data_IF_847799893225
#
_entry.id   IF_847799893225
#
_cell.length_a   1.000
_cell.length_b   1.000
_cell.length_c   1.000
_cell.angle_alpha   90.00
_cell.angle_beta   90.00
_cell.angle_gamma   90.00
#
_symmetry.space_group_name_H-M   'P 1'
#
loop_
_entity.id
_entity.type
_entity.pdbx_description
1 polymer ?
#
# COMPACT_ATOMS: atom_id res chain seq x y z
N UNK A 1 17.26 11.18 -17.20
CA UNK A 1 16.68 12.59 -17.79
C UNK A 1 17.42 13.49 -15.97
N UNK A 2 18.00 14.42 -15.96
CA UNK A 2 18.48 14.68 -14.86
C UNK A 2 17.83 15.74 -14.22
N UNK A 3 17.60 15.41 -12.66
CA UNK A 3 16.51 15.78 -11.78
C UNK A 3 17.01 17.66 -11.70
N UNK A 4 18.29 18.01 -11.83
CA UNK A 4 19.09 18.92 -11.69
C UNK A 4 18.80 20.19 -12.68
N UNK A 5 19.08 19.43 -13.99
CA UNK A 5 19.01 20.20 -15.16
C UNK A 5 17.81 20.54 -16.03
N UNK A 6 16.90 19.48 -15.55
CA UNK A 6 15.83 18.95 -16.70
C UNK A 6 14.79 19.88 -16.26
N UNK A 7 14.00 20.51 -17.49
CA UNK A 7 12.62 21.42 -17.63
C UNK A 7 11.62 21.33 -16.77
N UNK A 8 11.52 21.72 -15.31
CA UNK A 8 10.17 21.46 -14.95
C UNK A 8 9.21 20.60 -14.98
N UNK A 9 8.28 21.35 -16.14
CA UNK A 9 7.13 21.55 -16.37
C UNK A 9 7.07 19.48 -17.13
N UNK A 10 8.08 19.29 -18.20
CA UNK A 10 7.76 18.07 -18.63
C UNK A 10 8.38 16.63 -17.12
N UNK A 11 9.51 17.22 -16.19
CA UNK A 11 9.20 16.25 -15.28
C UNK A 11 8.47 15.96 -14.38
N UNK A 12 7.94 16.74 -14.17
CA UNK A 12 6.78 17.48 -12.57
C UNK A 12 5.48 16.47 -13.73
N UNK A 13 5.25 16.75 -14.87
CA UNK A 13 4.52 16.02 -15.76
C UNK A 13 4.32 14.32 -15.62
N UNK A 14 5.72 13.82 -15.88
CA UNK A 14 5.86 12.51 -16.20
C UNK A 14 5.56 11.89 -14.49
N UNK A 15 6.24 12.65 -13.38
CA UNK A 15 6.12 12.04 -12.28
C UNK A 15 4.71 12.37 -11.70
N UNK A 16 3.86 12.94 -11.92
CA UNK A 16 2.05 12.95 -11.95
C UNK A 16 1.45 11.97 -12.95
N UNK A 17 2.15 11.52 -14.07
CA UNK A 17 1.38 10.77 -14.66
C UNK A 17 1.68 9.63 -14.26
N UNK A 18 3.19 9.15 -13.64
CA UNK A 18 3.16 7.66 -12.80
C UNK A 18 2.99 8.05 -11.37
N UNK A 19 2.33 8.60 -10.79
CA UNK A 19 2.30 8.52 -9.75
C UNK A 19 0.38 8.17 -9.85
N UNK A 20 -0.16 8.90 -10.53
CA UNK A 20 -1.73 8.88 -10.95
C UNK A 20 -1.83 7.47 -11.45
N UNK A 21 -1.32 7.01 -12.68
CA UNK A 21 -1.28 5.38 -12.35
C UNK A 21 -1.22 4.82 -11.70
N UNK A 22 -0.57 4.60 -10.71
CA UNK A 22 0.02 3.85 -10.35
C UNK A 22 -1.74 3.95 -8.86
N UNK A 23 -1.61 5.00 -8.87
CA UNK A 23 -3.05 5.55 -8.08
C UNK A 23 -4.24 4.69 -8.45
N UNK A 24 -4.66 4.62 -9.54
CA UNK A 24 -5.53 4.44 -10.38
C UNK A 24 -5.53 2.92 -10.62
N UNK A 25 -4.78 2.06 -10.73
CA UNK A 25 -4.64 0.85 -10.76
C UNK A 25 -5.02 -0.11 -9.39
N UNK A 26 -4.49 0.53 -8.45
CA UNK A 26 -5.17 -0.06 -7.01
C UNK A 26 -6.63 0.50 -6.50
N UNK A 27 -7.09 1.56 -6.66
CA UNK A 27 -8.60 1.35 -7.11
C UNK A 27 -8.89 0.41 -7.61
N UNK A 28 -8.78 0.53 -8.82
CA UNK A 28 -9.19 -0.39 -9.69
C UNK A 28 -9.42 -1.71 -9.32
N UNK A 29 -8.18 -2.16 -9.13
CA UNK A 29 -8.06 -3.74 -8.99
C UNK A 29 -9.01 -3.77 -7.78
N UNK A 30 -9.18 -3.12 -6.45
CA UNK A 30 -10.06 -2.73 -5.08
C UNK A 30 -11.15 -3.04 -5.20
N UNK A 31 -12.00 -2.36 -6.47
CA UNK A 31 -13.27 -2.54 -7.10
C UNK A 31 -13.51 -3.43 -7.90
N UNK A 32 -12.65 -4.30 -8.23
CA UNK A 32 -12.60 -5.63 -9.44
C UNK A 32 -12.61 -6.71 -8.00
N UNK A 33 -11.91 -6.75 -7.03
CA UNK A 33 -11.76 -7.70 -5.84
C UNK A 33 -13.08 -7.80 -4.84
N UNK A 34 -13.40 -6.79 -4.81
CA UNK A 34 -15.03 -6.32 -4.30
C UNK A 34 -15.97 -7.51 -5.12
N UNK A 35 -15.99 -6.45 -6.63
CA UNK A 35 -17.17 -7.02 -7.36
C UNK A 35 -17.50 -8.36 -7.74
N UNK A 36 -16.30 -9.20 -7.77
CA UNK A 36 -15.83 -11.12 -8.24
C UNK A 36 -15.82 -11.41 -6.96
N UNK A 37 -15.64 -11.04 -5.42
CA UNK A 37 -16.08 -11.84 -4.10
C UNK A 37 -17.69 -11.59 -4.00
N UNK A 38 -17.89 -10.58 -4.32
CA UNK A 38 -19.13 -10.20 -4.20
C UNK A 38 -19.99 -11.04 -4.66
N UNK A 39 -19.97 -11.04 -6.28
CA UNK A 39 -20.64 -12.09 -7.46
C UNK A 39 -20.63 -13.88 -7.11
N UNK A 40 -19.40 -14.05 -6.48
CA UNK A 40 -19.56 -15.42 -6.16
C UNK A 40 -19.31 -16.06 -4.99
N UNK A 41 -19.64 -14.74 -3.58
CA UNK A 41 -19.91 -15.09 -2.27
C UNK A 41 -21.19 -14.31 -1.34
N UNK A 42 -21.79 -13.65 -2.52
CA UNK A 42 -22.72 -12.31 -2.62
C UNK A 42 -22.12 -11.46 -1.44
N UNK A 43 -23.45 -10.54 -0.82
CA UNK A 43 -23.17 -9.66 0.35
C UNK A 43 -21.92 -10.06 1.35
N UNK A 44 -22.11 -11.44 2.18
CA UNK A 44 -21.53 -11.77 3.17
C UNK A 44 -19.48 -11.90 2.51
N UNK A 45 -19.60 -12.03 1.06
CA UNK A 45 -18.36 -12.30 0.81
C UNK A 45 -17.55 -10.49 0.56
N UNK A 46 -18.67 -9.75 -0.11
CA UNK A 46 -18.02 -8.30 0.24
C UNK A 46 -17.82 -7.65 1.68
N UNK A 47 -18.96 -7.93 2.88
CA UNK A 47 -18.77 -7.99 3.98
C UNK A 47 -17.75 -8.61 5.02
N UNK A 48 -17.23 -9.58 4.17
CA UNK A 48 -15.67 -9.99 4.96
C UNK A 48 -14.80 -9.62 4.32
N UNK A 49 -14.41 -9.05 3.31
CA UNK A 49 -13.36 -7.75 2.54
C UNK A 49 -13.38 -6.46 3.38
N UNK A 50 -14.66 -5.91 3.62
CA UNK A 50 -14.84 -4.91 4.20
C UNK A 50 -14.45 -4.99 5.56
N UNK A 51 -14.78 -6.15 6.41
CA UNK A 51 -13.36 -6.54 7.75
C UNK A 51 -12.28 -6.04 7.82
N UNK A 52 -11.59 -6.78 6.53
CA UNK A 52 -10.27 -7.20 6.33
C UNK A 52 -9.15 -5.84 5.86
N UNK A 53 -10.36 -4.87 5.15
CA UNK A 53 -9.70 -3.79 4.72
C UNK A 53 -8.93 -2.99 5.45
N UNK A 54 -9.34 -2.34 6.93
CA UNK A 54 -8.55 -1.90 8.23
C UNK A 54 -7.34 -2.50 8.36
N UNK A 55 -6.84 -3.58 8.29
CA UNK A 55 -5.83 -4.40 7.84
C UNK A 55 -4.91 -4.27 6.88
N UNK A 56 -5.49 -3.60 5.67
CA UNK A 56 -4.59 -3.34 4.63
C UNK A 56 -4.25 -2.02 4.65
N UNK A 57 -5.02 -1.02 5.45
CA UNK A 57 -4.81 -0.11 5.48
C UNK A 57 -3.79 0.47 6.73
N UNK A 58 -3.71 -0.82 8.03
CA UNK A 58 -2.51 -0.30 8.94
C UNK A 58 -1.08 -0.65 7.86
N UNK A 59 -1.33 -1.53 7.24
CA UNK A 59 0.02 -2.36 6.94
C UNK A 59 0.47 -0.98 5.86
N UNK A 60 -0.37 -0.38 5.00
CA UNK A 60 -0.37 0.01 3.92
C UNK A 60 0.68 1.47 4.56
N UNK A 61 0.15 2.33 5.59
CA UNK A 61 0.59 3.14 6.03
C UNK A 61 1.52 2.99 6.84
N UNK A 62 1.63 2.07 7.03
CA UNK A 62 3.05 1.57 7.84
C UNK A 62 4.60 1.70 6.95
N UNK A 63 4.03 1.12 5.54
CA UNK A 63 5.07 0.96 4.45
C UNK A 63 4.94 2.94 4.02
N UNK A 64 4.26 3.48 4.17
CA UNK A 64 4.04 4.85 3.26
C UNK A 64 5.28 5.91 4.77
N UNK A 65 4.56 5.56 6.23
CA UNK A 65 5.59 5.94 6.92
C UNK A 65 7.15 5.84 6.68
N UNK A 66 7.62 4.89 6.59
CA UNK A 66 9.10 4.42 6.20
C UNK A 66 9.86 4.73 4.99
N UNK A 67 8.67 4.72 3.99
CA UNK A 67 9.00 4.97 2.61
C UNK A 67 9.16 6.35 2.27
N UNK A 68 8.33 7.01 2.64
CA UNK A 68 7.83 8.43 2.16
C UNK A 68 8.92 9.24 3.14
N UNK A 69 8.86 8.94 4.83
CA UNK A 69 9.92 9.86 5.45
C UNK A 69 10.85 9.31 4.96
N UNK A 70 11.79 8.02 4.74
CA UNK A 70 13.09 7.82 4.11
C UNK A 70 13.31 8.61 3.51
N UNK A 71 12.49 8.28 2.35
CA UNK A 71 12.88 8.45 0.46
C UNK A 71 13.00 9.82 0.31
N UNK A 72 12.09 10.92 1.23
CA UNK A 72 12.15 12.65 1.13
C UNK A 72 13.79 12.84 1.34
N UNK A 73 14.30 12.71 3.31
CA UNK A 73 14.91 13.33 3.75
C UNK A 73 16.04 12.55 2.58
N UNK A 74 16.49 11.28 1.79
CA UNK A 74 17.54 10.75 0.98
C UNK A 74 17.18 11.61 0.09
N UNK A 75 16.51 12.35 -0.72
CA UNK A 75 16.08 13.15 -1.73
C UNK A 75 16.97 14.20 -1.25
N UNK A 76 16.49 14.86 -0.14
CA UNK A 76 17.47 16.30 0.62
C UNK A 76 18.69 16.28 0.80
N UNK A 77 19.09 15.25 1.17
CA UNK A 77 20.55 14.67 1.36
C UNK A 77 21.04 14.56 0.50
N UNK A 78 20.76 14.11 -0.83
CA UNK A 78 21.41 13.97 -2.41
C UNK A 78 21.89 15.43 -2.96
N UNK A 79 20.57 15.73 -2.84
CA UNK A 79 20.83 17.47 -3.00
C UNK A 79 21.51 18.55 -2.54
N UNK A 80 22.04 18.32 -1.46
CA UNK A 80 23.32 18.79 -0.56
C UNK A 80 24.42 18.31 -0.96
N UNK A 81 25.26 19.27 -1.74
CA UNK A 81 26.55 19.26 -1.95
C UNK A 81 27.54 18.46 -1.15
N UNK A 82 26.92 19.20 0.65
CA UNK A 82 28.19 18.89 1.04
C UNK A 82 28.39 17.70 1.70
N UNK A 83 27.66 16.39 1.61
CA UNK A 83 26.72 15.17 2.74
C UNK A 83 27.18 14.08 1.58
N UNK A 84 27.72 13.90 0.26
CA UNK A 84 28.20 12.68 -0.49
C UNK A 84 27.97 11.43 0.61
N UNK A 85 27.18 10.81 -0.35
CA UNK A 85 26.87 9.09 1.16
C UNK A 85 26.46 8.91 2.17
N UNK A 86 25.66 10.05 3.16
CA UNK A 86 24.67 10.00 4.15
C UNK A 86 23.29 9.92 3.20
N UNK A 87 23.09 9.81 2.43
CA UNK A 87 21.67 9.67 1.87
C UNK A 87 21.24 8.48 2.01
N UNK A 88 22.29 7.28 1.59
CA UNK A 88 22.12 6.22 1.80
C UNK A 88 22.10 5.32 3.31
N UNK A 89 22.55 6.09 4.30
CA UNK A 89 22.36 5.56 5.53
C UNK A 89 20.71 6.14 5.98
N UNK A 90 19.97 6.77 5.36
CA UNK A 90 18.65 6.69 5.20
C UNK A 90 17.70 5.68 4.95
N UNK A 91 18.17 5.40 3.15
CA UNK A 91 17.79 4.19 2.74
C UNK A 91 17.99 3.06 3.60
N UNK A 92 19.57 2.57 4.43
CA UNK A 92 19.73 1.42 4.89
C UNK A 92 18.35 1.32 6.29
N UNK A 93 18.49 2.67 6.76
CA UNK A 93 17.65 2.46 8.53
C UNK A 93 16.28 2.95 8.25
N UNK A 94 15.71 3.03 7.07
CA UNK A 94 14.53 2.71 6.36
C UNK A 94 14.10 1.41 6.20
N UNK A 95 15.05 0.59 5.41
CA UNK A 95 14.84 -0.80 5.18
C UNK A 95 15.32 -1.62 6.82
N UNK A 96 15.96 -0.99 7.62
CA UNK A 96 15.62 -2.12 8.92
C UNK A 96 14.32 -1.51 9.58
N UNK A 97 14.00 -0.41 9.81
CA UNK A 97 12.72 -0.08 10.35
C UNK A 97 11.47 -0.32 9.24
N UNK A 98 11.79 -0.79 8.09
CA UNK A 98 10.56 -1.65 7.15
C UNK A 98 10.67 -3.01 7.84
N UNK A 99 11.58 -3.41 7.88
CA UNK A 99 11.92 -5.28 8.35
C UNK A 99 11.39 -5.31 10.06
N UNK A 100 11.64 -4.50 11.07
CA UNK A 100 10.89 -4.54 11.96
C UNK A 100 9.66 -4.60 12.26
N UNK A 101 9.45 -3.60 11.53
CA UNK A 101 7.64 -3.03 11.02
C UNK A 101 6.81 -4.20 10.86
N UNK A 102 7.10 -4.50 9.65
CA UNK A 102 6.71 -5.59 9.00
C UNK A 102 6.65 -6.97 9.38
N UNK A 103 7.58 -7.44 10.61
CA UNK A 103 7.73 -8.46 11.38
C UNK A 103 7.05 -8.34 12.32
N UNK A 104 7.06 -7.07 13.56
CA UNK A 104 5.85 -7.16 14.45
C UNK A 104 4.43 -7.39 13.47
N UNK A 105 4.09 -6.38 12.38
CA UNK A 105 2.97 -6.34 12.15
C UNK A 105 2.43 -7.79 11.58
N UNK A 106 3.58 -8.53 10.84
CA UNK A 106 3.09 -9.70 10.81
C UNK A 106 3.35 -10.91 11.51
N UNK A 107 3.56 -11.25 12.87
CA UNK A 107 3.41 -11.66 14.11
C UNK A 107 2.28 -11.81 14.88
N UNK A 108 1.66 -9.83 14.58
CA UNK A 108 0.03 -9.52 15.30
C UNK A 108 -0.98 -10.49 13.88
N UNK A 109 -0.58 -10.56 12.78
CA UNK A 109 -1.63 -11.03 12.03
C UNK A 109 -1.45 -12.42 12.15
N UNK A 110 -0.59 -13.27 12.39
CA UNK A 110 -0.35 -14.60 12.58
C UNK A 110 -0.81 -14.72 13.87
N UNK A 111 -0.33 -14.33 15.07
CA UNK A 111 -0.93 -14.87 16.09
C UNK A 111 -2.51 -14.46 16.78
N UNK A 112 -3.02 -13.48 16.30
CA UNK A 112 -4.53 -12.91 16.41
C UNK A 112 -5.16 -12.40 15.61
N UNK A 113 -4.98 -13.09 14.54
CA UNK A 113 -6.06 -12.77 13.32
C UNK A 113 -7.70 -13.06 13.78
N UNK A 114 -7.81 -13.75 14.52
CA UNK A 114 -9.14 -13.69 14.98
C UNK A 114 -9.63 -12.64 15.85
N UNK A 115 -8.51 -12.31 16.79
CA UNK A 115 -8.96 -11.28 17.80
C UNK A 115 -9.05 -9.60 17.09
N UNK A 116 -8.13 -9.72 16.01
CA UNK A 116 -7.87 -8.39 14.94
C UNK A 116 -9.41 -8.42 14.24
N UNK A 117 -9.56 -9.20 13.51
CA UNK A 117 -10.80 -9.32 12.21
C UNK A 117 -11.97 -8.84 13.56
N UNK A 118 -12.65 -9.59 14.85
CA UNK A 118 -13.50 -8.97 14.92
C UNK A 118 -13.44 -7.99 15.49
N UNK A 119 -12.14 -7.83 16.17
CA UNK A 119 -12.38 -6.51 16.27
C UNK A 119 -12.85 -5.26 15.30
N UNK A 120 -12.47 -5.72 14.02
CA UNK A 120 -12.74 -4.87 13.27
C UNK A 120 -14.22 -5.11 12.35
N UNK A 121 -15.04 -6.32 13.28
CA UNK A 121 -16.56 -6.26 12.99
C UNK A 121 -16.61 -7.88 12.60
N UNK A 122 -16.00 -8.63 12.62
CA UNK A 122 -16.10 -9.82 12.10
C UNK A 122 -17.15 -10.20 13.00
N UNK A 123 -18.12 -10.78 12.75
CA UNK A 123 -19.15 -11.82 13.44
C UNK A 123 -18.69 -13.26 13.27
N UNK A 124 -19.38 -14.29 13.98
CA UNK A 124 -19.34 -15.63 13.58
C UNK A 124 -19.64 -16.03 12.24
N UNK A 125 -20.17 -15.00 11.52
CA UNK A 125 -20.47 -15.54 10.08
C UNK A 125 -19.33 -15.24 9.08
N UNK A 126 -18.85 -13.89 9.44
CA UNK A 126 -17.86 -13.39 8.44
C UNK A 126 -16.78 -13.86 8.58
N UNK A 127 -16.21 -14.25 9.83
CA UNK A 127 -14.94 -14.96 10.72
C UNK A 127 -14.18 -15.00 9.76
N UNK A 128 -15.35 -16.81 9.50
CA UNK A 128 -14.35 -17.80 8.44
C UNK A 128 -13.92 -17.66 7.28
N UNK A 129 -14.91 -16.51 6.57
CA UNK A 129 -14.47 -15.70 5.07
C UNK A 129 -13.12 -14.92 4.98
N UNK A 130 -13.64 -14.26 6.26
CA UNK A 130 -12.05 -13.37 5.97
C UNK A 130 -11.20 -13.96 6.52
N UNK A 131 -10.98 -14.82 7.17
CA UNK A 131 -9.89 -15.75 7.34
C UNK A 131 -9.09 -16.66 6.73
N UNK A 132 -10.54 -16.98 5.96
CA UNK A 132 -10.00 -17.43 4.10
C UNK A 132 -9.47 -16.79 2.85
N UNK A 133 -9.59 -15.76 3.19
CA UNK A 133 -9.13 -14.62 2.35
C UNK A 133 -7.92 -14.35 2.53
N UNK A 134 -7.85 -13.90 4.09
CA UNK A 134 -6.77 -13.77 4.66
C UNK A 134 -5.37 -14.77 4.83
N UNK A 135 -5.64 -15.97 4.42
CA UNK A 135 -4.99 -17.15 4.36
C UNK A 135 -3.63 -16.95 3.53
N UNK A 136 -3.88 -16.98 1.94
CA UNK A 136 -2.55 -16.84 1.41
C UNK A 136 -1.92 -15.32 1.60
N UNK A 137 -2.40 -14.68 2.11
CA UNK A 137 -1.93 -12.95 2.35
C UNK A 137 -0.94 -13.38 3.19
N UNK A 138 -1.24 -14.48 4.43
CA UNK A 138 -0.41 -14.06 5.63
C UNK A 138 0.94 -14.55 5.09
N UNK A 139 1.03 -15.56 4.37
CA UNK A 139 2.79 -15.20 3.68
C UNK A 139 3.58 -14.61 3.32
N UNK A 140 2.96 -13.75 2.35
CA UNK A 140 2.84 -12.48 2.20
C UNK A 140 3.10 -11.30 2.54
N UNK A 141 2.51 -11.06 3.57
CA UNK A 141 2.07 -10.12 4.47
C UNK A 141 3.48 -8.87 4.47
N UNK A 142 4.44 -8.90 4.85
CA UNK A 142 5.53 -8.03 5.16
C UNK A 142 5.63 -7.58 3.16
N UNK A 143 5.63 -7.72 2.55
CA UNK A 143 5.61 -7.90 0.63
C UNK A 143 5.00 -6.29 1.06
N UNK A 144 4.04 -6.02 1.33
CA UNK A 144 2.73 -5.13 1.02
C UNK A 144 3.62 -3.93 1.75
N UNK A 145 3.65 -4.08 2.92
CA UNK A 145 5.09 -2.50 3.43
C UNK A 145 6.49 -2.51 2.66
N UNK A 146 6.91 -3.49 2.24
CA UNK A 146 8.35 -3.43 2.00
C UNK A 146 7.75 -2.83 0.22
N UNK A 147 6.54 -2.85 -1.00
CA UNK A 147 6.30 -2.12 -1.93
C UNK A 147 6.24 -0.95 -2.09
N UNK A 148 5.23 -0.48 -0.37
CA UNK A 148 5.12 1.01 -0.33
C UNK A 148 6.30 1.73 0.05
N UNK A 149 7.52 1.35 0.64
CA UNK A 149 9.08 1.43 0.70
C UNK A 149 9.07 1.47 -0.22
N UNK A 150 9.41 0.64 -1.35
CA UNK A 150 10.66 0.73 -2.23
C UNK A 150 10.02 1.70 -3.11
N UNK A 151 8.35 1.50 -3.82
CA UNK A 151 8.01 2.48 -4.90
C UNK A 151 8.21 3.98 -4.39
N UNK A 152 8.31 4.33 -2.73
CA UNK A 152 8.56 5.85 -2.40
C UNK A 152 10.44 5.67 -3.16
N UNK A 153 11.26 4.71 -2.71
CA UNK A 153 12.33 5.59 -2.90
C UNK A 153 12.71 5.05 -4.06
N UNK A 154 12.22 4.03 -4.90
CA UNK A 154 12.58 4.38 -6.59
C UNK A 154 12.49 5.57 -7.37
N UNK A 155 10.80 5.94 -7.02
CA UNK A 155 10.75 7.10 -7.36
C UNK A 155 12.11 8.16 -7.30
N UNK A 156 11.98 8.77 -5.72
CA UNK A 156 13.20 9.54 -5.55
C UNK A 156 14.84 9.22 -5.91
N UNK A 157 14.48 7.65 -6.46
CA UNK A 157 16.35 7.21 -7.58
C UNK A 157 16.19 7.26 -8.51
N UNK A 158 15.65 8.55 -9.24
CA UNK A 158 15.15 8.66 -10.49
C UNK A 158 14.32 7.82 -11.62
N UNK A 159 13.68 6.29 -10.71
CA UNK A 159 12.79 5.51 -11.39
C UNK A 159 12.01 5.50 -11.61
N UNK A 160 10.76 7.01 -11.49
CA UNK A 160 9.63 6.53 -10.81
C UNK A 160 8.17 5.60 -11.74
N UNK A 161 9.21 5.29 -13.29
CA UNK A 161 8.73 4.49 -14.01
C UNK A 161 9.09 3.10 -13.52
N UNK A 162 9.56 2.38 -13.03
CA UNK A 162 10.01 1.11 -12.31
C UNK A 162 8.72 1.08 -11.43
N UNK A 163 9.13 2.61 -10.42
CA UNK A 163 7.28 2.19 -9.03
C UNK A 163 6.36 1.68 -9.61
N UNK A 164 5.91 2.68 -10.77
CA UNK A 164 4.14 2.63 -11.46
C UNK A 164 4.48 1.16 -12.27
N UNK A 165 5.23 0.34 -13.04
CA UNK A 165 5.56 -1.00 -13.53
C UNK A 165 5.16 -1.76 -12.58
N UNK A 166 5.96 -1.74 -11.34
CA UNK A 166 5.68 -2.62 -10.48
C UNK A 166 4.12 -2.97 -9.68
N UNK A 167 3.83 -1.80 -9.25
CA UNK A 167 2.58 -1.10 -8.81
C UNK A 167 1.37 -2.13 -10.02
N UNK A 168 1.54 -1.82 -11.58
CA UNK A 168 0.60 -1.78 -13.01
C UNK A 168 0.80 -3.41 -12.60
N UNK A 169 1.97 -4.07 -12.40
CA UNK A 169 1.73 -5.40 -13.14
C UNK A 169 1.50 -6.22 -12.07
N UNK A 170 1.63 -5.97 -11.27
CA UNK A 170 0.66 -6.95 -9.78
C UNK A 170 -0.58 -6.37 -9.39
N UNK A 171 -1.22 -5.47 -9.75
CA UNK A 171 -2.59 -5.10 -9.59
C UNK A 171 -3.29 -5.26 -11.43
N UNK A 172 -2.71 -5.68 -12.37
CA UNK A 172 -3.15 -5.91 -13.77
C UNK A 172 -3.45 -7.54 -13.51
N UNK A 173 -2.33 -8.22 -13.07
CA UNK A 173 -2.48 -9.52 -12.41
C UNK A 173 -3.39 -9.95 -11.42
N UNK A 174 -3.53 -9.57 -10.59
CA UNK A 174 -4.47 -9.03 -9.24
C UNK A 174 -6.15 -9.59 -10.18
N UNK A 175 -6.26 -8.50 -10.84
CA UNK A 175 -7.45 -8.66 -11.72
C UNK A 175 -7.54 -9.74 -12.53
N UNK A 176 -6.75 -9.89 -13.20
CA UNK A 176 -6.63 -11.56 -13.99
C UNK A 176 -6.66 -12.49 -13.21
N UNK A 177 -6.27 -12.68 -11.93
CA UNK A 177 -5.85 -13.46 -11.05
C UNK A 177 -7.42 -13.94 -10.13
N UNK A 178 -7.78 -12.65 -10.32
CA UNK A 178 -9.17 -13.15 -9.35
C UNK A 178 -9.99 -13.63 -10.19
N UNK A 179 -10.72 -13.37 -11.39
CA UNK A 179 -11.23 -13.98 -12.40
C UNK A 179 -11.18 -15.69 -12.59
N UNK A 180 -9.43 -15.86 -12.52
CA UNK A 180 -9.30 -17.11 -12.80
C UNK A 180 -9.14 -17.93 -11.68
N UNK A 181 -8.90 -16.90 -10.53
CA UNK A 181 -9.01 -18.51 -9.16
C UNK A 181 -10.20 -18.23 -8.81
N UNK A 182 -11.04 -17.24 -8.66
CA UNK A 182 -12.27 -17.04 -8.02
C UNK A 182 -13.39 -18.24 -8.88
N UNK A 183 -13.44 -18.02 -9.88
CA UNK A 183 -14.63 -18.75 -10.77
C UNK A 183 -13.29 -19.91 -11.63
N UNK A 184 -12.65 -19.65 -12.37
CA UNK A 184 -12.33 -20.53 -13.46
C UNK A 184 -11.73 -21.44 -12.64
N UNK A 185 -11.03 -21.60 -10.81
CA UNK A 185 -10.14 -22.78 -10.33
C UNK A 185 -11.19 -23.09 -9.11
N UNK A 186 -12.84 -22.60 -9.15
CA UNK A 186 -13.75 -22.44 -8.12
C UNK A 186 -13.02 -22.47 -6.64
N UNK A 187 -11.73 -21.50 -6.49
CA UNK A 187 -11.40 -21.53 -4.85
C UNK A 187 -12.17 -19.99 -4.22
N UNK A 188 -12.97 -19.42 -4.94
CA UNK A 188 -14.25 -18.49 -4.20
C UNK A 188 -12.83 -17.07 -3.76
N UNK A 189 -13.19 -16.49 -2.05
CA UNK A 189 -12.66 -15.83 -1.64
C UNK A 189 -10.93 -16.08 -1.51
N UNK A 190 -10.56 -17.43 -1.22
CA UNK A 190 -9.31 -18.01 -1.15
C UNK A 190 -8.50 -17.32 -2.60
N UNK A 191 -9.27 -17.77 -3.16
CA UNK A 191 -9.00 -17.57 -5.08
C UNK A 191 -8.27 -15.95 -4.84
N UNK A 192 -9.32 -15.09 -4.59
CA UNK A 192 -9.64 -13.70 -4.29
C UNK A 192 -7.97 -13.01 -3.74
N UNK A 193 -7.66 -13.68 -2.46
CA UNK A 193 -6.72 -13.34 -1.51
C UNK A 193 -5.17 -14.15 -1.87
N UNK A 194 -5.70 -15.26 -2.71
CA UNK A 194 -4.57 -15.86 -3.61
C UNK A 194 -4.08 -14.87 -4.71
N UNK A 195 -4.63 -14.27 -5.78
CA UNK A 195 -3.93 -13.52 -6.49
C UNK A 195 -3.48 -12.18 -6.29
N UNK A 196 -4.35 -11.63 -4.85
CA UNK A 196 -4.04 -10.63 -4.01
C UNK A 196 -1.88 -10.56 -3.56
N UNK A 197 -2.32 -11.90 -3.05
CA UNK A 197 -0.34 -12.24 -2.35
C UNK A 197 0.17 -12.31 -3.70
N UNK A 198 -0.61 -13.28 -5.02
CA UNK A 198 1.02 -13.25 -6.31
C UNK A 198 1.14 -12.07 -6.66
N UNK A 199 0.01 -10.85 -6.65
CA UNK A 199 0.41 -9.96 -7.32
C UNK A 199 0.86 -9.13 -6.54
N UNK A 200 1.07 -8.76 -5.22
CA UNK A 200 2.28 -8.23 -4.41
C UNK A 200 3.21 -9.23 -4.77
N UNK A 201 3.70 -10.01 -4.62
CA UNK A 201 4.93 -10.59 -5.24
C UNK A 201 5.46 -10.38 -6.33
N UNK A 202 4.27 -10.35 -7.11
CA UNK A 202 5.18 -9.53 -8.59
C UNK A 202 5.12 -8.16 -8.77
N UNK A 203 4.37 -7.45 -8.21
CA UNK A 203 5.28 -6.10 -7.93
C UNK A 203 6.42 -5.75 -7.20
N UNK A 204 6.97 -6.36 -6.08
CA UNK A 204 7.56 -7.00 -5.13
C UNK A 204 9.47 -7.17 -6.45
N UNK A 205 8.81 -8.38 -7.04
CA UNK A 205 9.80 -8.60 -7.95
C UNK A 205 10.14 -7.82 -9.27
N UNK A 206 9.40 -6.87 -9.87
CA UNK A 206 9.64 -6.22 -10.71
C UNK A 206 10.05 -5.04 -10.19
N UNK A 207 10.23 -4.55 -8.99
CA UNK A 207 10.34 -3.36 -8.22
C UNK A 207 12.37 -3.58 -7.58
N UNK A 208 12.43 -4.73 -7.23
CA UNK A 208 13.80 -5.25 -6.97
C UNK A 208 14.53 -5.56 -8.35
N UNK A 209 13.76 -4.96 -9.37
CA UNK A 209 14.76 -5.37 -10.86
C UNK A 209 15.90 -4.04 -10.92
N UNK A 210 15.07 -2.87 -9.71
CA UNK A 210 15.71 -1.69 -9.55
C UNK A 210 17.46 -1.86 -9.18
N UNK A 211 17.58 -2.71 -8.69
CA UNK A 211 18.97 -2.95 -8.14
C UNK A 211 20.43 -3.39 -8.71
N UNK A 212 19.21 -3.91 -10.38
CA UNK A 212 19.91 -4.65 -11.19
C UNK A 212 20.37 -3.41 -12.24
N UNK A 213 19.73 -2.25 -12.13
CA UNK A 213 19.56 -1.26 -13.15
C UNK A 213 20.73 -0.39 -12.98
N UNK A 214 21.09 0.46 -14.17
CA UNK A 214 22.09 0.99 -14.05
C UNK A 214 22.10 2.40 -13.33
N UNK A 215 20.63 2.66 -13.34
CA UNK A 215 20.30 3.78 -12.37
C UNK A 215 20.14 3.92 -10.84
N UNK A 216 20.42 2.48 -10.80
CA UNK A 216 20.71 2.39 -9.12
C UNK A 216 22.08 2.91 -8.22
N UNK A 217 21.07 3.94 -7.65
CA UNK A 217 22.18 4.68 -6.41
C UNK A 217 22.02 4.01 -5.05
N UNK A 218 20.52 3.09 -5.00
CA UNK A 218 20.30 3.01 -3.45
C UNK A 218 21.62 1.78 -3.37
N UNK A 219 22.07 1.73 -1.86
CA UNK A 219 23.32 1.13 -1.00
C UNK A 219 22.92 0.99 0.30
N UNK A 220 23.06 -0.37 0.78
CA UNK A 220 22.98 -0.51 2.07
C UNK A 220 24.69 -0.44 2.88
N UNK A 221 24.65 0.76 3.15
CA UNK A 221 26.06 1.00 4.16
C UNK A 221 25.08 1.11 5.89
N UNK A 222 26.82 1.25 6.48
CA UNK A 222 26.56 1.07 7.75
C UNK A 222 26.13 2.28 8.32
N UNK A 223 24.95 2.27 8.85
CA UNK A 223 24.72 3.63 9.63
C UNK A 223 25.15 4.30 10.85
N UNK A 224 25.26 5.80 10.78
CA UNK A 224 25.86 6.00 11.59
C UNK A 224 24.23 6.82 12.74
N UNK A 225 24.55 6.85 14.02
CA UNK A 225 23.55 6.77 14.68
C UNK A 225 21.95 6.38 14.21
N UNK A 226 21.58 5.12 14.35
CA UNK A 226 20.61 4.69 13.84
C UNK A 226 19.01 5.00 14.07
N UNK A 227 19.15 5.17 15.15
CA UNK A 227 17.84 5.70 16.43
C UNK A 227 17.44 7.12 16.05
N UNK A 228 18.47 8.17 15.69
CA UNK A 228 18.14 9.37 15.46
C UNK A 228 17.51 9.38 14.29
N UNK A 229 18.08 8.90 13.27
CA UNK A 229 18.08 8.84 11.83
C UNK A 229 16.37 8.03 11.78
N UNK A 230 16.25 6.94 12.35
CA UNK A 230 14.94 6.15 12.69
C UNK A 230 13.68 7.39 12.99
N UNK A 231 14.20 8.36 14.19
CA UNK A 231 13.27 8.92 14.38
C UNK A 231 13.22 10.35 13.45
N UNK A 232 13.81 10.71 13.12
CA UNK A 232 13.76 11.58 11.89
C UNK A 232 13.05 11.24 10.76
N UNK A 233 13.06 10.08 10.08
CA UNK A 233 12.35 9.13 8.89
C UNK A 233 10.77 9.09 9.68
N UNK A 234 10.22 8.74 10.87
CA UNK A 234 9.33 8.72 11.52
C UNK A 234 8.80 10.10 11.69
N UNK A 235 9.27 10.96 11.69
CA UNK A 235 8.71 12.21 12.19
C UNK A 235 8.68 12.42 10.55
N UNK A 236 9.58 12.71 9.59
CA UNK A 236 8.88 12.79 8.31
C UNK A 236 7.84 12.51 8.06
N UNK A 237 7.29 10.81 7.69
CA UNK A 237 6.50 10.21 7.54
C UNK A 237 5.62 10.32 8.28
N UNK A 238 4.91 10.92 9.96
CA UNK A 238 4.15 10.75 10.38
C UNK A 238 2.51 11.53 9.57
N UNK A 239 3.28 12.71 9.03
CA UNK A 239 2.29 13.31 8.33
C UNK A 239 1.17 12.36 7.23
N UNK A 240 1.81 11.81 6.61
CA UNK A 240 1.04 11.00 5.55
C UNK A 240 0.67 9.63 5.99
N UNK A 241 1.23 8.89 7.15
CA UNK A 241 0.68 7.92 8.02
C UNK A 241 -0.30 8.30 8.96
N UNK A 242 -0.35 9.49 9.68
CA UNK A 242 -1.57 9.98 10.11
C UNK A 242 -2.77 10.40 9.66
N UNK A 243 -2.71 11.09 7.97
CA UNK A 243 -3.45 10.56 7.15
C UNK A 243 -4.46 9.95 6.99
N UNK A 244 -3.72 8.58 6.50
CA UNK A 244 -4.16 7.55 6.19
C UNK A 244 -5.12 6.50 7.52
N UNK A 245 -4.33 6.88 8.24
CA UNK A 245 -4.94 6.02 9.85
C UNK A 245 -6.41 6.74 9.84
N UNK A 246 -6.53 8.29 10.48
CA UNK A 246 -7.70 9.10 10.39
C UNK A 246 -8.65 8.96 9.50
N UNK A 247 -7.85 9.23 8.19
CA UNK A 247 -9.25 8.96 7.09
C UNK A 247 -9.91 7.19 7.58
N UNK A 248 -8.89 6.17 7.72
CA UNK A 248 -9.54 5.28 8.37
C UNK A 248 -10.58 4.90 9.44
N UNK A 249 -10.09 5.52 10.37
CA UNK A 249 -11.25 5.72 12.00
C UNK A 249 -12.67 6.59 11.56
N UNK A 250 -12.24 8.06 10.48
CA UNK A 250 -13.39 8.28 9.89
C UNK A 250 -14.80 7.48 9.40
N UNK A 251 -14.28 7.11 8.46
CA UNK A 251 -14.46 5.26 7.72
C UNK A 251 -15.67 4.76 8.82
N UNK A 252 -14.38 4.06 9.87
CA UNK A 252 -15.32 3.55 10.81
C UNK A 252 -16.56 4.07 11.51
N UNK A 253 -16.27 5.50 12.16
CA UNK A 253 -17.42 6.32 12.54
C UNK A 253 -18.09 6.79 11.49
N UNK A 254 -18.24 6.89 10.65
CA UNK A 254 -18.86 7.25 9.42
C UNK A 254 -20.28 5.91 9.42
N UNK A 255 -19.57 4.90 9.22
CA UNK A 255 -20.34 3.74 9.16
C UNK A 255 -21.10 3.44 10.33
N UNK A 256 -20.42 3.54 11.21
CA UNK A 256 -21.25 2.95 13.03
C UNK A 256 -22.48 4.44 13.18
N UNK A 257 -22.21 5.47 12.26
CA UNK A 257 -23.38 6.52 12.80
C UNK A 257 -24.38 6.19 11.51
N UNK A 258 -24.16 5.83 10.17
CA UNK A 258 -24.97 5.59 9.09
C UNK A 258 -25.57 4.35 9.31
N UNK A 259 -25.29 3.48 10.43
CA UNK A 259 -25.94 2.04 10.63
C UNK A 259 -26.59 1.87 11.79
N UNK A 260 -26.25 3.38 12.93
CA UNK A 260 -27.50 3.46 14.29
C UNK A 260 -28.81 4.30 13.64
N UNK A 261 -28.10 5.54 12.73
CA UNK A 261 -29.53 6.57 12.78
C UNK A 261 -30.56 6.28 10.90
N UNK A 262 -29.18 5.68 10.33
CA UNK A 262 -30.51 5.64 8.91
C UNK A 262 -30.00 3.96 8.87
N UNK A 263 -29.66 2.89 8.69
CA UNK A 263 -29.90 1.45 8.59
C UNK A 263 -28.50 1.27 7.75
N UNK A 264 -28.87 -0.16 7.37
CA UNK A 264 -28.39 -1.01 6.34
C UNK A 264 -28.33 -0.16 4.67
N UNK A 265 -29.60 -0.13 4.50
CA UNK A 265 -29.56 0.67 2.60
C UNK A 265 -29.08 2.02 2.98
N UNK A 266 -28.96 2.88 3.95
CA UNK A 266 -28.28 4.13 3.52
C UNK A 266 -26.81 3.78 3.95
N UNK A 267 -26.28 2.91 4.39
CA UNK A 267 -24.39 2.13 4.30
C UNK A 267 -24.41 1.80 2.46
N UNK A 268 -25.19 1.32 1.99
CA UNK A 268 -25.28 0.52 1.43
C UNK A 268 -25.14 1.43 -0.22
N UNK A 269 -25.91 2.87 -0.20
CA UNK A 269 -25.76 4.11 -0.31
C UNK A 269 -24.24 4.67 -0.41
N UNK A 270 -24.00 4.83 0.89
CA UNK A 270 -22.44 5.24 1.15
C UNK A 270 -21.41 4.72 0.71
N UNK A 271 -21.71 3.40 0.66
CA UNK A 271 -20.39 2.38 -0.07
C UNK A 271 -19.86 3.02 -1.36
N UNK A 272 -20.51 3.27 -2.37
CA UNK A 272 -20.47 3.76 -3.69
C UNK A 272 -19.91 5.17 -3.50
N UNK A 273 -20.28 6.18 -2.79
CA UNK A 273 -19.81 7.43 -2.82
C UNK A 273 -18.77 8.01 -1.96
N UNK A 274 -18.25 6.82 -0.84
CA UNK A 274 -16.86 6.64 -0.90
C UNK A 274 -15.94 6.49 -1.82
N UNK A 275 -16.56 5.61 -2.80
CA UNK A 275 -15.55 4.91 -3.77
C UNK A 275 -14.83 6.16 -4.79
N UNK A 276 -16.28 6.68 -5.43
CA UNK A 276 -15.67 8.23 -5.92
C UNK A 276 -15.11 9.60 -5.03
N UNK A 277 -15.47 9.44 -3.62
CA UNK A 277 -14.45 9.93 -2.97
C UNK A 277 -12.90 9.97 -3.33
N UNK A 278 -12.68 8.36 -3.02
CA UNK A 278 -11.18 7.80 -2.94
C UNK A 278 -10.70 8.28 -4.32
N UNK A 279 -11.79 7.96 -5.08
CA UNK A 279 -11.09 8.42 -6.63
C UNK A 279 -10.41 9.59 -7.01
N UNK A 280 -11.47 10.37 -6.61
CA UNK A 280 -11.36 11.73 -6.74
C UNK A 280 -9.73 12.37 -5.66
N UNK A 281 -9.79 11.73 -4.34
CA UNK A 281 -8.72 11.70 -3.72
C UNK A 281 -7.02 11.24 -4.62
N UNK A 282 -7.05 10.13 -5.02
CA UNK A 282 -6.11 9.73 -5.78
C UNK A 282 -5.28 10.85 -6.56
N UNK A 283 -6.27 11.73 -7.35
CA UNK A 283 -5.87 12.80 -8.49
C UNK A 283 -5.04 14.04 -7.52
N UNK A 284 -5.63 14.45 -6.35
CA UNK A 284 -4.82 14.82 -5.44
C UNK A 284 -3.37 14.55 -4.53
N UNK A 285 -4.02 13.23 -4.07
CA UNK A 285 -2.63 12.39 -3.81
C UNK A 285 -1.34 12.40 -4.94
N UNK A 286 -1.62 12.08 -5.91
CA UNK A 286 -0.48 12.25 -6.89
C UNK A 286 -0.16 13.14 -7.23
N UNK A 287 -0.87 14.29 -7.12
CA UNK A 287 -0.19 15.77 -7.29
C UNK A 287 1.04 15.98 -5.45
N UNK A 288 0.46 15.51 -4.91
CA UNK A 288 1.41 15.76 -4.17
C UNK A 288 2.86 15.00 -4.11
N UNK A 289 2.48 13.28 -4.92
CA UNK A 289 3.40 12.64 -4.85
C UNK A 289 4.30 13.22 -5.84
N UNK A 290 4.00 13.76 -7.04
CA UNK A 290 4.65 14.17 -8.04
C UNK A 290 5.99 15.80 -7.45
N UNK A 291 5.18 16.40 -6.39
CA UNK A 291 5.88 17.65 -6.10
C UNK A 291 7.10 17.82 -5.11
#
# INVERSE_FOLDING_TARGET
MDLLKGKIKPLYAKYLLAAFGSAMITSVYSIVDTAMVGQYHGPQGTAALAVVAPVWNIIYSLGLLVGIGGSVIFSMKRGSEKESGVENQYFTVAAIGAVLLSVLAWAGVLCFDRPILTFFGADEALLPLAREYMRPIKYVFPLFLFNQMLAAFLRNDKNPGLATLGVLSGGIFNVAGDYFFVFTCDMGIYGAGLATAIGSGISFLVMLTHFISHKNTLRLVKPERPVRKLREITVTGFSTFFIDVAMGILTVLFNRQIMKYLGADALAIYGPIIQVSTFVQCCAYSVGQAA
#
